data_IF_622012315410
#
_entry.id   IF_622012315410
#
_cell.length_a   1.000
_cell.length_b   1.000
_cell.length_c   1.000
_cell.angle_alpha   90.00
_cell.angle_beta   90.00
_cell.angle_gamma   90.00
#
_symmetry.space_group_name_H-M   'P 1'
#
loop_
_entity.id
_entity.type
_entity.pdbx_description
1 polymer ?
2 non-polymer ?
3 non-polymer ?
#
# COMPACT_ATOMS: atom_id res chain seq x y z
N UNK A 11 -15.88 -23.10 -12.33
CA UNK A 11 -16.15 -22.22 -11.20
C UNK A 11 -14.88 -21.87 -10.45
N UNK A 12 -14.73 -20.59 -10.10
CA UNK A 12 -13.53 -20.08 -9.44
C UNK A 12 -13.73 -19.73 -7.96
N UNK A 13 -14.93 -20.00 -7.43
CA UNK A 13 -15.25 -19.66 -6.05
C UNK A 13 -14.79 -20.69 -5.01
N UNK A 14 -14.29 -20.20 -3.89
CA UNK A 14 -14.03 -20.99 -2.70
C UNK A 14 -14.20 -20.08 -1.47
N UNK A 15 -14.33 -20.66 -0.26
CA UNK A 15 -14.75 -19.84 0.89
C UNK A 15 -13.79 -18.68 1.20
N UNK A 16 -12.50 -18.85 0.91
CA UNK A 16 -11.52 -17.79 1.16
C UNK A 16 -11.61 -16.63 0.16
N UNK A 17 -11.82 -16.95 -1.10
CA UNK A 17 -11.88 -15.93 -2.15
C UNK A 17 -13.30 -15.43 -2.41
N UNK A 18 -14.22 -15.73 -1.50
CA UNK A 18 -15.59 -15.33 -1.66
C UNK A 18 -15.81 -13.92 -1.17
N UNK A 19 -16.77 -13.19 -1.77
CA UNK A 19 -17.17 -11.85 -1.33
C UNK A 19 -17.46 -11.84 0.17
N UNK A 20 -17.35 -10.69 0.81
CA UNK A 20 -17.42 -10.67 2.26
C UNK A 20 -18.80 -10.16 2.63
N UNK A 21 -19.55 -11.02 3.29
CA UNK A 21 -20.95 -10.79 3.62
C UNK A 21 -21.07 -9.62 4.58
N UNK A 22 -22.15 -8.84 4.43
CA UNK A 22 -22.44 -7.68 5.28
C UNK A 22 -22.24 -7.99 6.76
N UNK A 23 -22.81 -9.11 7.21
CA UNK A 23 -22.65 -9.50 8.61
C UNK A 23 -21.21 -9.87 8.98
N UNK A 24 -20.39 -10.27 8.01
CA UNK A 24 -19.02 -10.63 8.34
C UNK A 24 -18.06 -9.43 8.43
N UNK A 25 -18.57 -8.23 8.16
CA UNK A 25 -17.71 -7.05 8.07
C UNK A 25 -17.40 -6.49 9.46
N UNK A 26 -16.19 -5.97 9.64
CA UNK A 26 -15.72 -5.62 10.98
C UNK A 26 -14.96 -4.29 11.09
N UNK A 27 -14.77 -3.60 9.97
CA UNK A 27 -13.98 -2.35 10.00
C UNK A 27 -14.79 -1.10 9.64
N UNK A 28 -14.99 -0.23 10.62
CA UNK A 28 -15.69 1.02 10.36
C UNK A 28 -14.70 2.11 10.03
N UNK A 29 -15.17 3.37 9.97
CA UNK A 29 -14.30 4.51 9.62
C UNK A 29 -13.23 4.84 10.64
N UNK A 30 -13.53 4.71 11.94
CA UNK A 30 -12.53 5.01 12.96
C UNK A 30 -11.41 3.97 12.97
N UNK A 31 -11.77 2.73 12.64
CA UNK A 31 -10.83 1.63 12.77
C UNK A 31 -9.82 1.67 11.63
N UNK A 32 -10.30 2.06 10.46
CA UNK A 32 -9.48 2.17 9.26
C UNK A 32 -8.43 3.26 9.40
N UNK A 33 -8.82 4.38 9.99
CA UNK A 33 -7.87 5.44 10.37
C UNK A 33 -6.81 4.92 11.33
N UNK A 34 -7.22 4.03 12.22
CA UNK A 34 -6.33 3.53 13.27
C UNK A 34 -5.37 2.51 12.68
N UNK A 35 -5.75 1.96 11.54
CA UNK A 35 -4.89 1.03 10.81
C UNK A 35 -3.88 1.80 9.97
N UNK A 36 -4.38 2.80 9.23
CA UNK A 36 -3.54 3.60 8.35
C UNK A 36 -2.48 4.41 9.08
N UNK A 37 -2.79 4.81 10.32
CA UNK A 37 -1.89 5.66 11.09
C UNK A 37 -0.63 4.87 11.43
N UNK A 38 -0.83 3.65 11.93
CA UNK A 38 0.27 2.79 12.32
C UNK A 38 0.93 2.18 11.07
N UNK A 39 0.15 2.02 10.00
CA UNK A 39 0.65 1.50 8.73
C UNK A 39 1.58 2.48 8.02
N UNK A 40 1.41 3.78 8.30
CA UNK A 40 2.27 4.79 7.68
C UNK A 40 3.58 4.92 8.45
N UNK A 41 3.53 4.67 9.75
CA UNK A 41 4.72 4.67 10.58
C UNK A 41 5.58 3.44 10.29
N UNK A 42 6.57 3.62 9.43
CA UNK A 42 7.49 2.55 9.06
C UNK A 42 8.79 3.13 8.50
N UNK A 43 9.89 2.41 8.71
CA UNK A 43 11.24 2.88 8.39
C UNK A 43 11.41 3.53 7.01
N UNK A 44 10.85 2.91 5.98
CA UNK A 44 11.10 3.32 4.60
C UNK A 44 10.80 4.80 4.29
N UNK A 45 10.04 5.46 5.16
CA UNK A 45 9.73 6.86 4.94
C UNK A 45 10.82 7.75 5.52
N UNK A 46 11.59 7.21 6.46
CA UNK A 46 12.79 7.90 6.94
C UNK A 46 13.73 8.09 5.75
N UNK A 47 13.97 7.00 5.04
CA UNK A 47 14.87 7.00 3.89
C UNK A 47 14.40 7.96 2.81
N UNK A 48 13.14 7.84 2.43
CA UNK A 48 12.59 8.67 1.35
C UNK A 48 12.70 10.15 1.68
N UNK A 49 12.20 10.53 2.86
CA UNK A 49 12.09 11.94 3.23
C UNK A 49 13.46 12.52 3.57
N UNK A 50 14.35 11.65 4.04
CA UNK A 50 15.75 11.97 4.28
C UNK A 50 16.53 12.37 3.05
N UNK A 51 16.58 11.47 2.08
CA UNK A 51 17.19 11.73 0.78
C UNK A 51 16.58 12.93 0.08
N UNK A 52 15.33 13.26 0.40
CA UNK A 52 14.71 14.46 -0.17
C UNK A 52 15.40 15.74 0.28
N UNK A 53 16.05 15.70 1.44
CA UNK A 53 16.69 16.89 1.97
C UNK A 53 17.84 17.35 1.06
N UNK A 54 18.39 16.42 0.29
CA UNK A 54 19.31 16.75 -0.79
C UNK A 54 18.76 17.75 -1.81
N UNK A 55 17.47 17.67 -2.12
CA UNK A 55 16.94 18.50 -3.19
C UNK A 55 16.06 19.65 -2.71
N UNK A 56 15.48 19.50 -1.51
CA UNK A 56 14.63 20.55 -0.95
C UNK A 56 14.87 20.67 0.54
N UNK A 57 14.37 21.74 1.14
CA UNK A 57 14.48 21.89 2.59
C UNK A 57 13.26 21.23 3.26
N UNK A 58 13.46 20.81 4.50
CA UNK A 58 12.46 20.06 5.26
C UNK A 58 10.98 20.44 5.14
N UNK A 59 10.63 21.72 5.32
CA UNK A 59 9.22 22.11 5.21
C UNK A 59 8.60 21.79 3.85
N UNK A 60 9.32 22.02 2.75
CA UNK A 60 8.81 21.61 1.44
C UNK A 60 8.61 20.11 1.34
N UNK A 61 9.51 19.37 1.99
CA UNK A 61 9.45 17.91 1.97
C UNK A 61 8.17 17.45 2.67
N UNK A 62 7.90 18.07 3.81
CA UNK A 62 6.66 17.87 4.56
C UNK A 62 5.44 18.17 3.68
N UNK A 63 5.58 19.18 2.83
CA UNK A 63 4.51 19.59 1.93
C UNK A 63 4.37 18.58 0.79
N UNK A 64 5.50 18.12 0.26
CA UNK A 64 5.50 17.08 -0.77
C UNK A 64 4.89 15.79 -0.22
N UNK A 65 5.03 15.59 1.09
CA UNK A 65 4.44 14.45 1.77
C UNK A 65 2.92 14.60 1.90
N UNK A 66 2.49 15.71 2.48
CA UNK A 66 1.07 16.05 2.56
C UNK A 66 0.36 16.06 1.22
N UNK A 67 1.04 16.56 0.19
CA UNK A 67 0.47 16.58 -1.15
C UNK A 67 0.34 15.17 -1.74
N UNK A 68 1.42 14.40 -1.67
CA UNK A 68 1.42 13.03 -2.14
C UNK A 68 0.46 12.13 -1.39
N UNK A 69 0.31 12.40 -0.09
CA UNK A 69 -0.68 11.72 0.74
C UNK A 69 -2.10 12.00 0.26
N UNK A 70 -2.34 13.24 -0.14
CA UNK A 70 -3.68 13.67 -0.56
C UNK A 70 -4.10 13.11 -1.90
N UNK A 71 -3.18 13.05 -2.86
CA UNK A 71 -3.50 12.45 -4.15
C UNK A 71 -3.80 10.96 -3.99
N UNK A 72 -3.09 10.33 -3.07
CA UNK A 72 -3.30 8.92 -2.78
C UNK A 72 -4.72 8.65 -2.28
N UNK A 73 -5.17 9.47 -1.35
CA UNK A 73 -6.55 9.43 -0.85
C UNK A 73 -7.64 9.70 -1.89
N UNK A 74 -7.48 10.77 -2.66
CA UNK A 74 -8.30 10.99 -3.85
C UNK A 74 -8.40 9.75 -4.74
N UNK A 75 -7.31 9.01 -4.83
CA UNK A 75 -7.29 7.75 -5.56
C UNK A 75 -8.02 6.65 -4.81
N UNK A 76 -7.87 6.65 -3.49
CA UNK A 76 -8.50 5.65 -2.64
C UNK A 76 -10.02 5.74 -2.68
N UNK A 77 -10.55 6.95 -2.58
CA UNK A 77 -11.99 7.22 -2.74
C UNK A 77 -12.64 6.44 -3.90
N UNK A 78 -11.90 6.27 -4.99
CA UNK A 78 -12.40 5.58 -6.18
C UNK A 78 -12.05 4.09 -6.19
N UNK A 79 -10.83 3.75 -5.82
CA UNK A 79 -10.38 2.36 -5.89
C UNK A 79 -10.97 1.50 -4.77
N UNK A 80 -11.62 2.12 -3.79
CA UNK A 80 -12.08 1.36 -2.64
C UNK A 80 -13.57 1.09 -2.73
N UNK A 81 -14.24 1.73 -3.69
CA UNK A 81 -15.70 1.80 -3.63
C UNK A 81 -16.36 0.47 -3.94
N UNK A 82 -15.77 -0.30 -4.84
CA UNK A 82 -16.33 -1.61 -5.19
C UNK A 82 -16.08 -2.65 -4.09
N UNK A 83 -14.95 -2.52 -3.40
CA UNK A 83 -14.61 -3.50 -2.38
C UNK A 83 -15.45 -3.32 -1.14
N UNK A 84 -15.70 -2.06 -0.79
CA UNK A 84 -16.55 -1.75 0.35
C UNK A 84 -17.98 -2.22 0.10
N UNK A 85 -18.50 -1.87 -1.08
CA UNK A 85 -19.88 -2.17 -1.41
C UNK A 85 -20.06 -3.68 -1.61
N UNK A 86 -19.13 -4.31 -2.32
CA UNK A 86 -19.33 -5.69 -2.75
C UNK A 86 -18.44 -6.74 -2.06
N UNK A 87 -17.60 -6.32 -1.11
CA UNK A 87 -16.74 -7.25 -0.40
C UNK A 87 -15.74 -8.07 -1.18
N UNK A 88 -15.33 -7.62 -2.37
CA UNK A 88 -14.47 -8.47 -3.20
C UNK A 88 -12.98 -8.18 -3.09
N UNK A 89 -12.19 -9.20 -3.44
CA UNK A 89 -10.75 -9.11 -3.67
C UNK A 89 -10.31 -8.03 -4.65
N UNK A 90 -9.02 -7.69 -4.58
CA UNK A 90 -8.34 -7.01 -5.68
C UNK A 90 -8.19 -7.95 -6.86
N UNK A 91 -7.58 -9.11 -6.61
CA UNK A 91 -7.27 -10.07 -7.64
C UNK A 91 -8.53 -10.46 -8.41
N UNK A 92 -9.62 -10.67 -7.67
CA UNK A 92 -10.91 -10.95 -8.26
C UNK A 92 -11.44 -9.77 -9.08
N UNK A 93 -11.32 -8.56 -8.53
CA UNK A 93 -11.82 -7.35 -9.20
C UNK A 93 -11.12 -7.02 -10.52
N UNK A 94 -9.87 -7.44 -10.69
CA UNK A 94 -9.14 -7.15 -11.92
C UNK A 94 -9.69 -7.94 -13.10
N UNK A 95 -10.39 -9.02 -12.80
CA UNK A 95 -10.98 -9.90 -13.81
C UNK A 95 -11.93 -9.17 -14.77
N UNK A 96 -12.49 -8.05 -14.31
CA UNK A 96 -13.48 -7.29 -15.08
C UNK A 96 -12.93 -6.71 -16.39
N UNK A 97 -12.01 -5.71 -16.33
CA UNK A 97 -11.55 -5.11 -17.58
C UNK A 97 -10.57 -6.00 -18.35
N UNK A 98 -9.57 -6.52 -17.65
CA UNK A 98 -8.66 -7.50 -18.23
C UNK A 98 -9.42 -8.82 -18.25
N UNK A 99 -8.85 -9.90 -18.76
CA UNK A 99 -9.61 -11.14 -18.78
C UNK A 99 -9.80 -11.74 -17.40
N UNK A 100 -10.42 -12.91 -17.36
CA UNK A 100 -10.43 -13.74 -16.15
C UNK A 100 -9.04 -14.28 -15.86
N UNK A 101 -8.26 -14.44 -16.92
CA UNK A 101 -6.89 -14.92 -16.84
C UNK A 101 -5.93 -13.80 -17.21
N UNK A 102 -6.30 -13.04 -18.24
CA UNK A 102 -5.55 -11.85 -18.61
C UNK A 102 -5.27 -10.89 -17.47
N UNK A 103 -6.15 -10.82 -16.48
CA UNK A 103 -5.90 -10.02 -15.29
C UNK A 103 -4.66 -10.48 -14.53
N UNK A 104 -4.30 -11.75 -14.65
CA UNK A 104 -3.13 -12.30 -13.98
C UNK A 104 -1.83 -11.60 -14.36
N UNK A 105 -1.80 -11.00 -15.55
CA UNK A 105 -0.64 -10.28 -16.04
C UNK A 105 -0.33 -9.03 -15.19
N UNK A 106 -1.19 -7.98 -15.23
CA UNK A 106 -0.89 -6.90 -14.29
C UNK A 106 -0.82 -7.35 -12.84
N UNK A 107 -1.68 -8.27 -12.43
CA UNK A 107 -1.69 -8.74 -11.05
C UNK A 107 -0.38 -9.42 -10.66
N UNK A 108 0.27 -10.10 -11.62
CA UNK A 108 1.56 -10.70 -11.33
C UNK A 108 2.63 -9.64 -11.16
N UNK A 109 2.56 -8.60 -11.99
CA UNK A 109 3.37 -7.41 -11.78
C UNK A 109 3.20 -6.91 -10.35
N UNK A 110 1.94 -6.76 -9.95
CA UNK A 110 1.63 -6.15 -8.67
C UNK A 110 1.91 -7.07 -7.50
N UNK A 111 1.58 -8.36 -7.62
CA UNK A 111 1.87 -9.28 -6.52
C UNK A 111 3.36 -9.38 -6.26
N UNK A 112 4.14 -9.19 -7.32
CA UNK A 112 5.60 -9.19 -7.25
C UNK A 112 6.14 -7.99 -6.50
N UNK A 113 5.65 -6.82 -6.90
CA UNK A 113 5.89 -5.56 -6.19
C UNK A 113 5.58 -5.73 -4.72
N UNK A 114 4.38 -6.21 -4.42
CA UNK A 114 3.88 -6.34 -3.04
C UNK A 114 4.88 -7.19 -2.27
N UNK A 115 5.23 -8.31 -2.89
CA UNK A 115 6.17 -9.31 -2.37
C UNK A 115 7.56 -8.73 -2.14
N UNK A 116 8.03 -7.91 -3.08
CA UNK A 116 9.29 -7.19 -2.92
C UNK A 116 9.32 -6.38 -1.63
N UNK A 117 8.23 -5.68 -1.34
CA UNK A 117 8.18 -4.86 -0.13
C UNK A 117 8.18 -5.70 1.13
N UNK A 118 7.54 -6.87 1.07
CA UNK A 118 7.45 -7.76 2.22
C UNK A 118 8.79 -8.26 2.71
N UNK A 119 9.64 -8.67 1.78
CA UNK A 119 10.97 -9.13 2.13
C UNK A 119 11.87 -8.00 2.57
N UNK A 120 11.66 -6.81 2.01
CA UNK A 120 12.40 -5.64 2.45
C UNK A 120 12.15 -5.27 3.92
N UNK A 121 10.89 -5.11 4.30
CA UNK A 121 10.61 -4.72 5.68
C UNK A 121 10.87 -5.85 6.68
N UNK A 122 10.75 -7.10 6.24
CA UNK A 122 11.05 -8.23 7.12
C UNK A 122 12.53 -8.15 7.49
N UNK A 123 13.32 -7.74 6.50
CA UNK A 123 14.74 -7.52 6.67
C UNK A 123 14.99 -6.45 7.71
N UNK A 124 14.36 -5.28 7.54
CA UNK A 124 14.50 -4.20 8.50
C UNK A 124 14.05 -4.66 9.90
N UNK A 125 12.95 -5.41 9.93
CA UNK A 125 12.43 -6.00 11.16
C UNK A 125 13.43 -6.93 11.83
N UNK A 126 14.02 -7.80 11.01
CA UNK A 126 15.03 -8.75 11.43
C UNK A 126 16.26 -8.05 11.99
N UNK A 127 16.69 -7.01 11.28
CA UNK A 127 17.81 -6.19 11.70
C UNK A 127 17.57 -5.70 13.12
N UNK A 128 16.33 -5.30 13.39
CA UNK A 128 15.98 -4.74 14.68
C UNK A 128 16.09 -5.79 15.78
N UNK A 129 15.45 -6.95 15.58
CA UNK A 129 15.44 -7.98 16.61
C UNK A 129 16.85 -8.47 16.89
N UNK A 130 17.66 -8.51 15.83
CA UNK A 130 19.04 -8.97 15.92
C UNK A 130 19.87 -7.98 16.73
N UNK A 131 19.60 -6.70 16.53
CA UNK A 131 20.21 -5.65 17.33
C UNK A 131 19.81 -5.73 18.80
N UNK A 132 18.55 -6.02 19.11
CA UNK A 132 18.13 -6.16 20.51
C UNK A 132 18.90 -7.29 21.19
N UNK A 133 19.03 -8.41 20.49
CA UNK A 133 19.70 -9.57 21.06
C UNK A 133 21.19 -9.36 21.21
N UNK A 134 21.84 -8.79 20.18
CA UNK A 134 23.28 -8.62 20.26
C UNK A 134 23.64 -7.52 21.26
N UNK A 135 22.69 -6.65 21.59
CA UNK A 135 22.88 -5.70 22.69
C UNK A 135 22.54 -6.37 24.02
N UNK A 136 22.44 -7.69 24.02
CA UNK A 136 22.20 -8.42 25.25
C UNK A 136 23.01 -9.71 25.37
N UNK A 137 23.75 -10.07 24.34
CA UNK A 137 24.30 -11.43 24.24
C UNK A 137 25.42 -11.45 23.18
N UNK A 138 25.64 -10.32 22.54
CA UNK A 138 26.64 -10.23 21.49
C UNK A 138 26.46 -11.10 20.26
N UNK A 139 25.60 -12.10 20.36
CA UNK A 139 25.30 -13.00 19.25
C UNK A 139 24.60 -12.20 18.15
N UNK A 140 25.09 -12.31 16.92
CA UNK A 140 24.63 -11.44 15.84
C UNK A 140 24.41 -12.23 14.54
N UNK A 141 23.48 -13.17 14.60
CA UNK A 141 23.06 -13.91 13.41
C UNK A 141 21.78 -13.27 12.89
N UNK A 142 21.84 -12.77 11.66
CA UNK A 142 20.70 -12.11 11.03
C UNK A 142 19.76 -13.06 10.27
N UNK A 143 20.27 -13.92 9.36
CA UNK A 143 19.36 -14.81 8.62
C UNK A 143 18.41 -15.63 9.49
N UNK A 144 18.86 -16.11 10.64
CA UNK A 144 17.96 -16.83 11.54
C UNK A 144 16.83 -15.91 12.01
N UNK A 145 17.18 -14.66 12.36
CA UNK A 145 16.20 -13.70 12.83
C UNK A 145 15.29 -13.22 11.71
N UNK A 146 15.81 -13.28 10.48
CA UNK A 146 14.99 -13.05 9.29
C UNK A 146 13.85 -14.05 9.24
N UNK A 147 14.18 -15.32 9.02
CA UNK A 147 13.21 -16.42 9.03
C UNK A 147 12.21 -16.37 10.19
N UNK A 148 12.71 -16.43 11.42
CA UNK A 148 11.88 -16.28 12.62
C UNK A 148 10.88 -15.12 12.55
N UNK A 149 11.26 -13.99 11.97
CA UNK A 149 10.31 -12.89 11.86
C UNK A 149 9.31 -13.12 10.75
N UNK A 150 9.81 -13.42 9.54
CA UNK A 150 8.96 -13.86 8.45
C UNK A 150 7.93 -14.83 8.95
N UNK A 151 8.37 -15.78 9.77
CA UNK A 151 7.50 -16.81 10.30
C UNK A 151 6.47 -16.20 11.25
N UNK A 152 6.93 -15.33 12.14
CA UNK A 152 6.05 -14.69 13.12
C UNK A 152 4.96 -13.86 12.46
N UNK A 153 5.32 -13.16 11.39
CA UNK A 153 4.36 -12.37 10.64
C UNK A 153 3.30 -13.29 10.05
N UNK A 154 3.75 -14.38 9.45
CA UNK A 154 2.85 -15.39 8.88
C UNK A 154 1.81 -15.88 9.87
N UNK A 155 2.25 -16.17 11.09
CA UNK A 155 1.36 -16.75 12.10
C UNK A 155 0.38 -15.71 12.62
N UNK A 156 0.84 -14.47 12.76
CA UNK A 156 -0.03 -13.36 13.08
C UNK A 156 -0.90 -12.94 11.91
N UNK A 157 -0.45 -13.23 10.70
CA UNK A 157 -1.26 -12.94 9.52
C UNK A 157 -2.36 -13.97 9.31
N UNK A 158 -2.16 -15.18 9.83
CA UNK A 158 -3.22 -16.19 9.85
C UNK A 158 -4.54 -15.70 10.41
N UNK A 159 -4.46 -14.84 11.41
CA UNK A 159 -5.64 -14.26 12.04
C UNK A 159 -6.23 -13.11 11.24
N UNK A 160 -5.80 -13.01 9.99
CA UNK A 160 -6.19 -11.96 9.05
C UNK A 160 -6.40 -10.58 9.64
N UNK A 161 -7.45 -9.89 9.18
CA UNK A 161 -7.67 -8.51 9.58
C UNK A 161 -8.00 -8.37 11.07
N UNK A 162 -8.35 -9.48 11.71
CA UNK A 162 -8.70 -9.49 13.13
C UNK A 162 -7.51 -9.10 14.02
N UNK A 163 -6.37 -9.72 13.74
CA UNK A 163 -5.11 -9.37 14.41
C UNK A 163 -4.67 -7.97 14.02
N UNK A 164 -4.51 -7.75 12.71
CA UNK A 164 -4.13 -6.44 12.15
C UNK A 164 -4.84 -5.31 12.89
N UNK A 165 -6.16 -5.44 13.04
CA UNK A 165 -6.97 -4.34 13.54
C UNK A 165 -6.70 -4.12 15.03
N UNK A 166 -6.48 -5.19 15.77
CA UNK A 166 -6.21 -5.07 17.20
C UNK A 166 -4.78 -4.62 17.49
N UNK A 167 -3.84 -5.13 16.70
CA UNK A 167 -2.43 -4.75 16.82
C UNK A 167 -2.16 -3.28 16.50
N UNK A 168 -2.87 -2.74 15.52
CA UNK A 168 -2.67 -1.36 15.10
C UNK A 168 -3.32 -0.30 15.99
N UNK A 169 -4.41 -0.64 16.67
CA UNK A 169 -5.04 0.32 17.56
C UNK A 169 -4.21 0.52 18.82
N UNK A 170 -3.60 -0.54 19.33
CA UNK A 170 -2.71 -0.39 20.48
C UNK A 170 -1.32 0.12 20.13
N UNK A 171 -0.80 -0.26 18.97
CA UNK A 171 0.47 0.30 18.51
C UNK A 171 0.39 1.79 18.22
N UNK A 172 -0.70 2.22 17.59
CA UNK A 172 -0.88 3.59 17.12
C UNK A 172 -0.47 4.69 18.13
N UNK A 173 -1.09 4.70 19.33
CA UNK A 173 -0.71 5.79 20.24
C UNK A 173 0.73 5.65 20.74
N UNK A 174 1.13 4.42 21.02
CA UNK A 174 2.50 4.14 21.43
C UNK A 174 3.50 4.60 20.37
N UNK A 175 3.28 4.19 19.13
CA UNK A 175 4.05 4.67 17.99
C UNK A 175 4.00 6.19 17.87
N UNK A 176 2.81 6.75 18.03
CA UNK A 176 2.62 8.20 18.02
C UNK A 176 3.43 8.88 19.13
N UNK A 177 3.48 8.26 20.30
CA UNK A 177 4.20 8.83 21.43
C UNK A 177 5.72 8.68 21.29
N UNK A 178 6.18 7.45 21.00
CA UNK A 178 7.60 7.22 20.73
C UNK A 178 8.17 8.20 19.70
N UNK A 179 7.31 8.63 18.77
CA UNK A 179 7.71 9.51 17.69
C UNK A 179 7.79 10.98 18.08
N UNK A 180 6.77 11.45 18.79
CA UNK A 180 6.76 12.80 19.35
C UNK A 180 7.90 13.00 20.36
N UNK A 181 8.17 11.98 21.15
CA UNK A 181 9.35 11.90 22.01
C UNK A 181 10.67 12.06 21.25
N UNK A 182 10.77 11.34 20.14
CA UNK A 182 11.95 11.37 19.29
C UNK A 182 12.37 12.77 18.84
N UNK A 183 11.40 13.54 18.36
CA UNK A 183 11.61 14.94 18.03
C UNK A 183 12.10 15.81 19.19
N UNK A 184 11.60 15.56 20.40
CA UNK A 184 12.04 16.33 21.56
C UNK A 184 13.53 16.08 21.86
N UNK A 185 13.90 14.80 22.00
CA UNK A 185 15.29 14.38 22.19
C UNK A 185 16.31 14.97 21.22
N UNK A 186 15.96 15.02 19.93
CA UNK A 186 16.85 15.59 18.94
C UNK A 186 16.99 17.09 19.18
N UNK A 187 15.91 17.82 18.95
CA UNK A 187 15.88 19.26 19.10
C UNK A 187 16.57 19.73 20.38
N UNK A 188 16.17 19.17 21.52
CA UNK A 188 16.79 19.49 22.81
C UNK A 188 18.30 19.27 22.76
N UNK A 189 18.71 18.03 22.53
CA UNK A 189 20.11 17.64 22.60
C UNK A 189 21.00 18.36 21.60
N UNK A 190 20.36 18.94 20.59
CA UNK A 190 21.07 19.74 19.59
C UNK A 190 20.91 21.22 19.88
N UNK A 191 19.98 21.54 20.78
CA UNK A 191 19.73 22.90 21.26
C UNK A 191 19.12 23.76 20.14
N UNK A 192 18.14 23.18 19.43
CA UNK A 192 17.57 23.83 18.25
C UNK A 192 16.05 23.84 18.31
N UNK A 193 15.45 24.95 17.87
CA UNK A 193 14.00 25.06 17.82
C UNK A 193 13.45 24.32 16.60
N UNK A 194 12.16 24.02 16.62
CA UNK A 194 11.50 23.37 15.49
C UNK A 194 11.57 24.18 14.19
N UNK A 195 11.34 25.49 14.30
CA UNK A 195 11.32 26.37 13.14
C UNK A 195 12.65 26.48 12.43
N UNK A 196 13.73 26.36 13.19
CA UNK A 196 15.08 26.45 12.63
C UNK A 196 15.37 25.24 11.75
N UNK A 197 15.06 24.05 12.25
CA UNK A 197 15.28 22.80 11.52
C UNK A 197 14.43 22.75 10.26
N UNK A 198 13.28 23.42 10.30
CA UNK A 198 12.35 23.43 9.18
C UNK A 198 12.90 23.98 7.85
N UNK A 199 14.04 24.65 7.88
CA UNK A 199 14.63 25.15 6.63
C UNK A 199 16.09 24.79 6.38
N UNK A 200 16.60 23.76 7.07
CA UNK A 200 18.02 23.42 6.99
C UNK A 200 18.46 22.63 5.75
N UNK A 201 17.52 22.22 4.91
CA UNK A 201 17.88 21.32 3.81
C UNK A 201 18.22 21.96 2.48
N UNK A 202 18.09 21.16 1.43
CA UNK A 202 17.95 21.66 0.07
C UNK A 202 19.14 22.44 -0.43
N UNK A 203 20.32 21.83 -0.35
CA UNK A 203 21.55 22.49 -0.75
C UNK A 203 22.11 21.85 -2.02
N UNK A 204 21.23 21.29 -2.83
CA UNK A 204 21.64 20.60 -4.05
C UNK A 204 20.45 20.45 -5.01
N UNK A 205 19.76 21.56 -5.31
CA UNK A 205 18.50 21.55 -6.08
C UNK A 205 18.68 21.02 -7.50
N UNK A 206 17.59 20.65 -8.14
CA UNK A 206 17.61 20.03 -9.45
C UNK A 206 16.34 19.26 -9.72
N UNK A 207 15.90 18.52 -8.71
CA UNK A 207 14.66 17.76 -8.78
C UNK A 207 13.44 18.68 -8.74
N UNK A 208 12.53 18.55 -9.70
CA UNK A 208 11.27 19.31 -9.68
C UNK A 208 10.40 18.95 -8.48
N UNK A 209 9.69 19.92 -7.92
CA UNK A 209 8.79 19.68 -6.80
C UNK A 209 7.63 18.74 -7.14
N UNK A 210 7.26 18.70 -8.41
CA UNK A 210 6.19 17.81 -8.84
C UNK A 210 6.59 16.35 -8.72
N UNK A 211 7.84 16.05 -9.00
CA UNK A 211 8.33 14.67 -9.00
C UNK A 211 8.55 14.25 -7.54
N UNK A 212 8.58 15.23 -6.66
CA UNK A 212 8.71 14.95 -5.23
C UNK A 212 7.38 14.42 -4.77
N UNK A 213 6.32 15.15 -5.08
CA UNK A 213 4.96 14.74 -4.74
C UNK A 213 4.75 13.34 -5.30
N UNK A 214 5.20 13.16 -6.55
CA UNK A 214 5.12 11.89 -7.27
C UNK A 214 5.91 10.74 -6.64
N UNK A 215 6.84 11.06 -5.74
CA UNK A 215 7.63 10.02 -5.09
C UNK A 215 6.86 9.44 -3.91
N UNK A 216 6.21 10.31 -3.15
CA UNK A 216 5.41 9.88 -2.02
C UNK A 216 4.08 9.27 -2.46
N UNK A 217 3.62 9.66 -3.66
CA UNK A 217 2.49 8.97 -4.28
C UNK A 217 2.95 7.58 -4.74
N UNK A 218 4.11 7.53 -5.37
CA UNK A 218 4.67 6.27 -5.83
C UNK A 218 5.02 5.31 -4.70
N UNK A 219 5.02 5.82 -3.47
CA UNK A 219 5.31 4.99 -2.32
C UNK A 219 4.14 4.10 -1.98
N UNK A 220 2.94 4.68 -2.00
CA UNK A 220 1.75 3.95 -1.60
C UNK A 220 0.90 3.52 -2.78
N UNK A 221 1.48 3.54 -3.99
CA UNK A 221 0.71 3.21 -5.18
C UNK A 221 0.22 1.75 -5.17
N UNK A 222 1.05 0.84 -4.66
CA UNK A 222 0.69 -0.58 -4.61
C UNK A 222 -0.47 -0.80 -3.65
N UNK A 223 -0.39 -0.19 -2.48
CA UNK A 223 -1.44 -0.33 -1.48
C UNK A 223 -2.75 0.27 -1.95
N UNK A 224 -2.68 1.49 -2.51
CA UNK A 224 -3.87 2.20 -2.96
C UNK A 224 -4.57 1.48 -4.12
N UNK A 225 -3.78 0.95 -5.05
CA UNK A 225 -4.36 0.30 -6.23
C UNK A 225 -5.01 -1.04 -5.87
N UNK A 226 -4.62 -1.62 -4.74
CA UNK A 226 -5.17 -2.90 -4.31
C UNK A 226 -5.66 -2.84 -2.87
N UNK A 227 -6.16 -1.68 -2.46
CA UNK A 227 -6.76 -1.54 -1.14
C UNK A 227 -7.85 -2.58 -0.88
N UNK A 228 -8.58 -2.96 -1.93
CA UNK A 228 -9.65 -3.98 -1.89
C UNK A 228 -9.51 -4.98 -0.75
N UNK A 229 -8.31 -5.52 -0.65
CA UNK A 229 -7.98 -6.63 0.23
C UNK A 229 -8.11 -6.25 1.71
N UNK A 230 -8.20 -4.96 1.96
CA UNK A 230 -8.40 -4.45 3.31
C UNK A 230 -9.84 -3.99 3.49
N UNK A 231 -10.38 -3.32 2.47
CA UNK A 231 -11.61 -2.57 2.62
C UNK A 231 -12.83 -3.42 2.26
N UNK A 232 -12.60 -4.57 1.64
CA UNK A 232 -13.66 -5.56 1.51
C UNK A 232 -14.14 -6.04 2.89
N UNK A 233 -13.47 -5.57 3.93
CA UNK A 233 -13.79 -5.91 5.31
C UNK A 233 -14.47 -4.73 6.00
N UNK A 234 -14.61 -3.61 5.28
CA UNK A 234 -15.21 -2.44 5.88
C UNK A 234 -16.72 -2.50 6.03
N UNK A 235 -17.24 -1.72 6.98
CA UNK A 235 -18.64 -1.76 7.34
C UNK A 235 -19.47 -0.97 6.33
N UNK A 236 -20.53 -1.57 5.79
CA UNK A 236 -21.37 -0.88 4.82
C UNK A 236 -22.84 -1.03 5.17
N UNK A 237 -23.65 -0.01 4.87
CA UNK A 237 -25.10 -0.21 4.92
C UNK A 237 -25.66 -0.44 3.53
N UNK A 238 -26.09 -1.68 3.24
CA UNK A 238 -26.59 -2.07 1.92
C UNK A 238 -27.77 -1.25 1.43
N UNK A 239 -28.55 -0.69 2.36
CA UNK A 239 -29.74 0.06 1.99
C UNK A 239 -29.55 1.57 1.99
N UNK A 240 -28.37 2.01 1.60
CA UNK A 240 -28.10 3.42 1.42
C UNK A 240 -28.68 3.88 0.09
N UNK A 241 -28.13 4.95 -0.46
CA UNK A 241 -28.54 5.45 -1.76
C UNK A 241 -27.29 5.92 -2.47
N UNK A 242 -27.44 6.48 -3.67
CA UNK A 242 -26.31 7.10 -4.35
C UNK A 242 -25.60 8.12 -3.46
N UNK A 243 -26.37 8.88 -2.70
CA UNK A 243 -25.79 10.01 -1.99
C UNK A 243 -25.34 9.54 -0.61
N UNK A 244 -25.96 8.48 -0.09
CA UNK A 244 -25.50 7.91 1.15
C UNK A 244 -24.32 6.98 0.95
N UNK A 245 -24.24 6.34 -0.21
CA UNK A 245 -23.08 5.54 -0.57
C UNK A 245 -21.87 6.44 -0.80
N UNK A 246 -22.11 7.63 -1.35
CA UNK A 246 -21.04 8.56 -1.62
C UNK A 246 -20.45 9.20 -0.37
N UNK A 247 -21.30 9.58 0.58
CA UNK A 247 -20.78 10.09 1.85
C UNK A 247 -20.04 8.99 2.61
N UNK A 248 -20.49 7.75 2.44
CA UNK A 248 -19.81 6.61 3.04
C UNK A 248 -18.41 6.45 2.48
N UNK A 249 -18.31 6.42 1.15
CA UNK A 249 -17.03 6.47 0.45
C UNK A 249 -16.16 7.63 0.91
N UNK A 250 -16.79 8.80 1.05
CA UNK A 250 -16.06 10.01 1.43
C UNK A 250 -15.63 9.95 2.89
N UNK A 251 -16.49 9.38 3.73
CA UNK A 251 -16.20 9.23 5.15
C UNK A 251 -15.03 8.27 5.39
N UNK A 252 -14.99 7.21 4.60
CA UNK A 252 -13.85 6.28 4.61
C UNK A 252 -12.57 6.89 4.05
N UNK A 253 -12.67 7.49 2.87
CA UNK A 253 -11.54 8.22 2.28
C UNK A 253 -11.00 9.29 3.22
N UNK A 254 -11.91 9.98 3.91
CA UNK A 254 -11.51 11.00 4.88
C UNK A 254 -10.79 10.35 6.04
N UNK A 255 -11.24 9.17 6.42
CA UNK A 255 -10.65 8.45 7.55
C UNK A 255 -9.24 7.99 7.20
N UNK A 256 -9.03 7.70 5.92
CA UNK A 256 -7.73 7.25 5.46
C UNK A 256 -6.79 8.44 5.37
N UNK A 257 -7.36 9.61 5.09
CA UNK A 257 -6.57 10.82 5.01
C UNK A 257 -6.04 11.19 6.38
N UNK A 258 -6.91 11.11 7.38
CA UNK A 258 -6.51 11.50 8.73
C UNK A 258 -5.62 10.43 9.35
N UNK A 259 -5.54 9.27 8.72
CA UNK A 259 -4.67 8.23 9.23
C UNK A 259 -3.25 8.29 8.68
N UNK A 260 -3.13 8.51 7.38
CA UNK A 260 -1.81 8.41 6.75
C UNK A 260 -1.06 9.74 6.68
N UNK A 261 -1.78 10.86 6.65
CA UNK A 261 -1.15 12.18 6.63
C UNK A 261 -0.42 12.53 7.95
N UNK A 262 -1.15 12.77 9.07
CA UNK A 262 -0.45 13.13 10.31
C UNK A 262 0.62 12.14 10.78
N UNK A 263 0.43 10.86 10.47
CA UNK A 263 1.43 9.85 10.80
C UNK A 263 2.69 10.01 9.97
N UNK A 264 2.54 10.17 8.66
CA UNK A 264 3.69 10.16 7.77
C UNK A 264 4.37 11.52 7.72
N UNK A 265 3.67 12.56 8.16
CA UNK A 265 4.28 13.86 8.34
C UNK A 265 5.24 13.95 9.53
N UNK A 266 4.81 13.45 10.69
CA UNK A 266 5.70 13.41 11.85
C UNK A 266 6.97 12.59 11.64
N UNK A 267 6.81 11.42 11.04
CA UNK A 267 7.95 10.51 10.85
C UNK A 267 8.74 10.81 9.58
N UNK A 268 8.08 11.39 8.58
CA UNK A 268 8.80 11.90 7.43
C UNK A 268 9.76 12.97 7.92
N UNK A 269 9.22 13.90 8.70
CA UNK A 269 10.02 14.94 9.35
C UNK A 269 11.21 14.41 10.17
N UNK A 270 11.01 13.31 10.89
CA UNK A 270 12.11 12.70 11.65
C UNK A 270 13.22 12.20 10.75
N UNK A 271 12.86 11.57 9.62
CA UNK A 271 13.85 11.12 8.67
C UNK A 271 14.64 12.27 8.07
N UNK A 272 13.91 13.32 7.69
CA UNK A 272 14.51 14.54 7.15
C UNK A 272 15.41 15.24 8.15
N UNK A 273 14.91 15.41 9.37
CA UNK A 273 15.67 16.00 10.47
C UNK A 273 16.98 15.27 10.74
N UNK A 274 16.90 13.95 10.88
CA UNK A 274 18.10 13.11 10.93
C UNK A 274 19.12 13.45 9.84
N UNK A 275 18.66 13.46 8.59
CA UNK A 275 19.53 13.75 7.45
C UNK A 275 20.26 15.08 7.61
N UNK A 276 19.51 16.09 8.02
CA UNK A 276 19.91 17.48 7.93
C UNK A 276 20.78 17.86 9.13
N UNK A 277 20.52 17.25 10.28
CA UNK A 277 21.34 17.46 11.48
C UNK A 277 22.68 16.71 11.49
N UNK A 278 22.73 15.51 10.92
CA UNK A 278 23.84 14.61 11.19
C UNK A 278 24.33 13.88 9.92
N UNK A 279 23.53 13.95 8.87
CA UNK A 279 23.90 13.39 7.57
C UNK A 279 23.40 11.98 7.31
N UNK A 280 22.61 11.46 8.24
CA UNK A 280 22.04 10.13 8.12
C UNK A 280 20.55 10.18 8.33
N UNK A 281 19.81 9.43 7.52
CA UNK A 281 18.35 9.37 7.62
C UNK A 281 17.90 8.53 8.80
N UNK A 282 18.78 7.64 9.26
CA UNK A 282 18.49 6.72 10.35
C UNK A 282 18.66 7.42 11.70
N UNK A 283 17.54 7.54 12.45
CA UNK A 283 17.45 8.21 13.76
C UNK A 283 18.29 7.52 14.86
N UNK A 284 18.56 6.23 14.74
CA UNK A 284 19.44 5.56 15.71
C UNK A 284 20.76 6.28 15.78
N UNK A 285 21.39 6.42 14.63
CA UNK A 285 22.61 7.19 14.53
C UNK A 285 22.41 8.64 14.93
N UNK A 286 21.43 9.31 14.33
CA UNK A 286 21.27 10.74 14.59
C UNK A 286 21.05 11.08 16.07
N UNK A 287 20.27 10.26 16.77
CA UNK A 287 20.03 10.54 18.19
C UNK A 287 21.20 10.14 19.08
N UNK A 288 21.85 9.03 18.72
CA UNK A 288 23.02 8.54 19.44
C UNK A 288 24.13 9.57 19.51
N UNK A 289 24.54 10.06 18.34
CA UNK A 289 25.51 11.14 18.23
C UNK A 289 25.13 12.37 19.02
N UNK A 290 24.06 13.04 18.57
CA UNK A 290 23.60 14.31 19.13
C UNK A 290 23.60 14.32 20.67
N UNK A 291 23.38 13.13 21.24
CA UNK A 291 23.22 12.98 22.69
C UNK A 291 24.50 12.37 23.25
N UNK A 292 25.31 11.82 22.35
CA UNK A 292 26.61 11.28 22.73
C UNK A 292 26.42 9.96 23.44
N UNK A 293 25.85 8.99 22.74
CA UNK A 293 25.64 7.67 23.29
C UNK A 293 24.34 7.62 24.07
N UNK A 294 23.80 6.41 24.23
CA UNK A 294 22.59 6.17 25.02
C UNK A 294 22.69 4.82 25.71
N UNK A 295 22.00 4.69 26.83
CA UNK A 295 21.97 3.46 27.62
C UNK A 295 21.40 2.28 26.84
N UNK A 296 21.86 1.08 27.21
CA UNK A 296 21.42 -0.17 26.58
C UNK A 296 19.88 -0.30 26.60
N UNK A 297 19.22 -0.05 27.75
CA UNK A 297 17.76 0.08 27.70
C UNK A 297 17.27 0.98 26.57
N UNK A 298 17.58 2.27 26.64
CA UNK A 298 17.07 3.23 25.64
C UNK A 298 17.47 2.89 24.21
N UNK A 299 18.40 1.96 24.04
CA UNK A 299 18.77 1.49 22.72
C UNK A 299 17.78 0.42 22.27
N UNK A 300 17.75 -0.66 23.05
CA UNK A 300 16.72 -1.71 22.97
C UNK A 300 15.33 -1.15 22.67
N UNK A 301 14.94 -0.13 23.42
CA UNK A 301 13.75 0.67 23.11
C UNK A 301 13.60 1.02 21.62
N UNK A 302 14.55 1.76 21.08
CA UNK A 302 14.51 2.17 19.66
C UNK A 302 14.22 1.00 18.75
N UNK A 303 14.85 -0.12 19.06
CA UNK A 303 14.73 -1.31 18.24
C UNK A 303 13.36 -1.95 18.46
N UNK A 304 12.84 -1.85 19.67
CA UNK A 304 11.47 -2.27 19.93
C UNK A 304 10.52 -1.42 19.07
N UNK A 305 10.86 -0.14 18.90
CA UNK A 305 10.11 0.77 18.03
C UNK A 305 10.08 0.25 16.59
N UNK A 306 11.27 0.11 16.00
CA UNK A 306 11.41 -0.42 14.64
C UNK A 306 10.58 -1.68 14.43
N UNK A 307 10.64 -2.58 15.40
CA UNK A 307 9.87 -3.81 15.32
C UNK A 307 8.38 -3.50 15.35
N UNK A 308 7.98 -2.67 16.30
CA UNK A 308 6.59 -2.24 16.40
C UNK A 308 6.13 -1.47 15.16
N UNK A 309 7.05 -0.73 14.54
CA UNK A 309 6.74 0.02 13.33
C UNK A 309 6.66 -0.84 12.07
N UNK A 310 7.34 -1.99 12.09
CA UNK A 310 7.33 -2.90 10.95
C UNK A 310 6.11 -3.80 10.98
N UNK A 311 5.72 -4.21 12.19
CA UNK A 311 4.61 -5.13 12.38
C UNK A 311 3.27 -4.51 12.03
N UNK A 312 3.18 -3.19 12.16
CA UNK A 312 1.94 -2.50 11.88
C UNK A 312 1.78 -2.17 10.39
N UNK A 313 2.81 -2.48 9.60
CA UNK A 313 2.75 -2.16 8.18
C UNK A 313 2.91 -3.36 7.26
N UNK A 314 3.99 -4.11 7.44
CA UNK A 314 4.29 -5.25 6.58
C UNK A 314 3.11 -6.21 6.32
N UNK A 315 2.60 -6.92 7.34
CA UNK A 315 1.48 -7.85 7.08
C UNK A 315 0.35 -7.27 6.23
N UNK A 316 -0.27 -6.22 6.75
CA UNK A 316 -1.46 -5.62 6.15
C UNK A 316 -1.23 -5.05 4.75
N UNK A 317 -0.09 -4.41 4.54
CA UNK A 317 0.20 -3.73 3.28
C UNK A 317 0.87 -4.60 2.22
N UNK A 318 1.61 -5.62 2.64
CA UNK A 318 2.47 -6.35 1.72
C UNK A 318 2.17 -7.84 1.54
N UNK A 319 1.53 -8.45 2.53
CA UNK A 319 1.34 -9.90 2.52
C UNK A 319 -0.09 -10.34 2.19
N UNK A 320 -1.06 -9.60 2.70
CA UNK A 320 -2.46 -9.81 2.36
C UNK A 320 -2.75 -10.01 0.87
N UNK A 321 -2.23 -9.13 0.02
CA UNK A 321 -2.62 -9.12 -1.38
C UNK A 321 -2.02 -10.23 -2.27
N UNK A 322 -0.80 -10.71 -1.98
CA UNK A 322 -0.41 -11.88 -2.76
C UNK A 322 -1.09 -13.15 -2.28
N UNK A 323 -1.33 -13.22 -0.96
CA UNK A 323 -2.12 -14.29 -0.37
C UNK A 323 -3.42 -14.52 -1.13
N UNK A 324 -4.23 -13.47 -1.21
CA UNK A 324 -5.51 -13.51 -1.90
C UNK A 324 -5.38 -13.80 -3.40
N UNK A 325 -4.22 -13.46 -3.96
CA UNK A 325 -3.96 -13.74 -5.37
C UNK A 325 -3.81 -15.24 -5.63
N UNK A 326 -3.13 -15.92 -4.71
CA UNK A 326 -2.98 -17.37 -4.78
C UNK A 326 -4.30 -18.12 -4.58
N UNK A 327 -4.97 -17.87 -3.46
CA UNK A 327 -6.14 -18.65 -3.10
C UNK A 327 -7.35 -18.39 -4.00
N UNK A 328 -7.19 -17.48 -4.96
CA UNK A 328 -8.34 -17.00 -5.73
C UNK A 328 -8.12 -17.32 -7.20
N UNK A 329 -6.86 -17.60 -7.56
CA UNK A 329 -6.52 -18.07 -8.89
C UNK A 329 -6.41 -19.60 -8.90
N UNK A 330 -5.87 -20.14 -7.82
CA UNK A 330 -5.82 -21.59 -7.62
C UNK A 330 -6.71 -22.01 -6.45
N UNK A 331 -8.04 -21.94 -6.62
CA UNK A 331 -8.87 -21.96 -5.42
C UNK A 331 -8.94 -23.31 -4.70
N UNK A 332 -8.68 -24.41 -5.41
CA UNK A 332 -8.65 -25.72 -4.80
C UNK A 332 -7.25 -26.13 -4.33
N UNK A 333 -6.24 -25.42 -4.82
CA UNK A 333 -4.86 -25.61 -4.39
C UNK A 333 -4.46 -24.80 -3.15
N UNK A 334 -4.89 -23.55 -3.09
CA UNK A 334 -4.47 -22.69 -1.99
C UNK A 334 -5.65 -22.19 -1.16
N UNK A 335 -5.39 -21.94 0.12
CA UNK A 335 -6.32 -21.22 0.98
C UNK A 335 -5.60 -19.99 1.47
N UNK A 336 -6.35 -19.04 2.04
CA UNK A 336 -5.78 -17.82 2.59
C UNK A 336 -4.53 -18.11 3.42
N UNK A 337 -4.68 -18.92 4.47
CA UNK A 337 -3.56 -19.30 5.33
C UNK A 337 -2.40 -19.95 4.59
N UNK A 338 -2.68 -20.73 3.56
CA UNK A 338 -1.62 -21.40 2.82
C UNK A 338 -0.95 -20.44 1.84
N UNK A 339 -1.71 -19.45 1.39
CA UNK A 339 -1.21 -18.47 0.46
C UNK A 339 -0.26 -17.52 1.16
N UNK A 340 -0.60 -17.23 2.41
CA UNK A 340 0.28 -16.49 3.32
C UNK A 340 1.63 -17.17 3.53
N UNK A 341 1.60 -18.49 3.76
CA UNK A 341 2.84 -19.26 3.86
C UNK A 341 3.66 -19.28 2.57
N UNK A 342 3.00 -19.43 1.43
CA UNK A 342 3.68 -19.41 0.14
C UNK A 342 4.16 -18.01 -0.27
N UNK A 343 3.48 -16.97 0.20
CA UNK A 343 3.86 -15.62 -0.18
C UNK A 343 5.08 -15.15 0.61
N UNK A 344 5.09 -15.48 1.88
CA UNK A 344 6.20 -15.13 2.76
C UNK A 344 7.47 -15.91 2.46
N UNK A 345 7.32 -17.08 1.85
CA UNK A 345 8.49 -17.85 1.48
C UNK A 345 9.10 -17.33 0.18
N UNK A 346 8.28 -17.24 -0.87
CA UNK A 346 8.70 -16.57 -2.10
C UNK A 346 9.27 -15.19 -1.79
N UNK A 347 8.50 -14.40 -1.04
CA UNK A 347 8.92 -13.07 -0.59
C UNK A 347 10.35 -12.97 -0.12
N UNK A 348 10.73 -13.85 0.81
CA UNK A 348 12.07 -13.82 1.39
C UNK A 348 13.08 -14.35 0.39
N UNK A 349 12.63 -15.26 -0.47
CA UNK A 349 13.49 -15.82 -1.51
C UNK A 349 13.68 -14.88 -2.71
N UNK A 350 13.09 -13.68 -2.64
CA UNK A 350 13.41 -12.65 -3.63
C UNK A 350 14.61 -11.83 -3.17
N UNK A 351 15.07 -12.11 -1.95
CA UNK A 351 16.17 -11.39 -1.30
C UNK A 351 16.33 -9.91 -1.71
N UNK A 352 15.28 -9.09 -1.49
CA UNK A 352 15.10 -7.72 -1.99
C UNK A 352 16.08 -6.74 -1.33
N UNK A 353 16.79 -7.21 -0.32
CA UNK A 353 17.73 -6.42 0.46
C UNK A 353 19.02 -6.20 -0.33
N UNK A 354 19.02 -6.66 -1.57
CA UNK A 354 20.18 -6.57 -2.45
C UNK A 354 19.85 -5.69 -3.65
N UNK A 355 18.68 -5.07 -3.60
CA UNK A 355 18.19 -4.20 -4.69
C UNK A 355 19.07 -2.94 -4.71
N UNK A 356 19.82 -2.79 -5.80
CA UNK A 356 20.69 -1.63 -5.98
C UNK A 356 19.89 -0.35 -6.19
N UNK A 357 20.50 0.79 -5.88
CA UNK A 357 19.87 2.08 -6.11
C UNK A 357 19.35 2.76 -4.85
N UNK A 358 18.41 3.68 -5.04
CA UNK A 358 17.69 4.29 -3.93
C UNK A 358 16.18 4.25 -4.17
N UNK A 359 15.41 4.49 -3.12
CA UNK A 359 13.99 4.16 -3.14
C UNK A 359 13.28 5.16 -4.04
N UNK A 360 13.51 6.44 -3.77
CA UNK A 360 12.96 7.54 -4.57
C UNK A 360 12.73 7.19 -6.04
N UNK A 361 13.79 6.75 -6.72
CA UNK A 361 13.72 6.44 -8.14
C UNK A 361 12.88 5.18 -8.35
N UNK A 362 12.94 4.28 -7.37
CA UNK A 362 12.13 3.06 -7.36
C UNK A 362 10.67 3.45 -7.23
N UNK A 363 10.41 4.41 -6.33
CA UNK A 363 9.05 4.84 -6.10
C UNK A 363 8.56 5.55 -7.35
N UNK A 364 9.47 6.25 -8.01
CA UNK A 364 9.19 6.90 -9.29
C UNK A 364 8.89 5.87 -10.38
N UNK A 365 9.48 4.69 -10.21
CA UNK A 365 9.21 3.53 -11.06
C UNK A 365 7.83 2.99 -10.78
N UNK A 366 7.56 2.74 -9.50
CA UNK A 366 6.27 2.20 -9.07
C UNK A 366 5.06 3.01 -9.50
N UNK A 367 5.13 4.34 -9.42
CA UNK A 367 3.99 5.15 -9.83
C UNK A 367 3.68 5.01 -11.33
N UNK A 368 4.65 5.28 -12.18
CA UNK A 368 4.39 5.25 -13.62
C UNK A 368 4.14 3.83 -14.16
N UNK A 369 4.42 2.84 -13.33
CA UNK A 369 4.11 1.44 -13.62
C UNK A 369 2.71 0.95 -13.28
N UNK A 370 2.09 1.55 -12.26
CA UNK A 370 0.70 1.23 -11.92
C UNK A 370 -0.32 2.33 -12.16
N UNK A 371 0.12 3.46 -12.70
CA UNK A 371 -0.78 4.56 -12.97
C UNK A 371 -1.93 4.22 -13.90
N UNK A 372 -1.63 3.60 -15.06
CA UNK A 372 -2.69 3.12 -15.93
C UNK A 372 -3.57 2.03 -15.32
N UNK A 373 -2.99 1.18 -14.48
CA UNK A 373 -3.75 0.11 -13.82
C UNK A 373 -4.84 0.67 -12.94
N UNK A 374 -4.54 1.72 -12.18
CA UNK A 374 -5.51 2.35 -11.32
C UNK A 374 -6.54 3.10 -12.16
N UNK A 375 -6.11 3.53 -13.33
CA UNK A 375 -6.91 4.35 -14.22
C UNK A 375 -7.94 3.50 -14.95
N UNK A 376 -7.53 2.30 -15.32
CA UNK A 376 -8.38 1.37 -16.05
C UNK A 376 -9.41 0.73 -15.13
N UNK A 377 -9.08 0.62 -13.85
CA UNK A 377 -9.98 -0.03 -12.91
C UNK A 377 -11.05 0.97 -12.48
N UNK A 378 -10.65 2.21 -12.29
CA UNK A 378 -11.60 3.27 -11.93
C UNK A 378 -12.58 3.49 -13.07
N UNK A 379 -12.07 3.35 -14.29
CA UNK A 379 -12.85 3.67 -15.49
C UNK A 379 -13.85 2.58 -15.86
N UNK A 380 -13.38 1.33 -15.87
CA UNK A 380 -14.25 0.18 -16.10
C UNK A 380 -15.48 0.17 -15.19
N UNK A 381 -15.23 0.23 -13.89
CA UNK A 381 -16.29 0.18 -12.89
C UNK A 381 -17.19 1.42 -12.83
N UNK A 382 -16.60 2.61 -12.75
CA UNK A 382 -17.39 3.85 -12.64
C UNK A 382 -17.99 4.35 -13.95
N UNK A 383 -17.19 4.39 -15.00
CA UNK A 383 -17.62 5.02 -16.24
C UNK A 383 -18.27 4.07 -17.23
N UNK A 384 -17.56 3.01 -17.59
CA UNK A 384 -18.11 2.04 -18.54
C UNK A 384 -19.34 1.32 -18.00
N UNK A 385 -19.18 0.62 -16.87
CA UNK A 385 -20.26 -0.21 -16.33
C UNK A 385 -21.23 0.53 -15.39
N UNK A 386 -20.85 1.72 -14.91
CA UNK A 386 -21.70 2.52 -14.03
C UNK A 386 -22.01 1.80 -12.72
N UNK A 387 -21.00 1.18 -12.12
CA UNK A 387 -21.11 0.51 -10.81
C UNK A 387 -22.03 -0.70 -10.89
N UNK A 388 -22.35 -1.14 -12.10
CA UNK A 388 -23.31 -2.22 -12.28
C UNK A 388 -22.57 -3.50 -12.65
N UNK A 389 -22.30 -4.33 -11.65
CA UNK A 389 -21.45 -5.49 -11.83
C UNK A 389 -22.13 -6.83 -11.50
N UNK A 390 -21.53 -7.91 -11.99
CA UNK A 390 -22.07 -9.27 -11.82
C UNK A 390 -21.11 -10.18 -11.04
N UNK A 391 -21.26 -10.26 -9.72
CA UNK A 391 -20.46 -11.19 -8.92
C UNK A 391 -20.43 -12.61 -9.49
N UNK A 392 -21.59 -13.09 -9.95
CA UNK A 392 -21.75 -14.43 -10.52
C UNK A 392 -20.68 -14.81 -11.53
N UNK A 393 -20.39 -13.89 -12.43
CA UNK A 393 -19.53 -14.14 -13.58
C UNK A 393 -18.06 -14.03 -13.19
N UNK A 394 -17.81 -13.36 -12.07
CA UNK A 394 -16.46 -13.18 -11.58
C UNK A 394 -15.90 -14.48 -11.00
N UNK A 395 -16.78 -15.41 -10.66
CA UNK A 395 -16.34 -16.66 -10.04
C UNK A 395 -16.50 -17.87 -10.97
N UNK A 396 -16.56 -17.60 -12.27
CA UNK A 396 -16.82 -18.64 -13.25
C UNK A 396 -15.89 -18.41 -14.43
N UNK A 397 -15.20 -19.47 -14.85
CA UNK A 397 -14.34 -19.46 -16.03
C UNK A 397 -14.92 -18.90 -17.33
N UNK A 398 -16.19 -19.19 -17.61
CA UNK A 398 -16.83 -18.69 -18.82
C UNK A 398 -18.10 -17.84 -18.64
N UNK A 399 -17.96 -16.54 -18.86
CA UNK A 399 -19.05 -15.59 -18.66
C UNK A 399 -18.75 -14.27 -19.35
N UNK A 400 -19.42 -13.20 -18.95
CA UNK A 400 -19.22 -11.90 -19.61
C UNK A 400 -17.88 -11.23 -19.32
N UNK A 401 -17.03 -11.88 -18.53
CA UNK A 401 -15.73 -11.31 -18.21
C UNK A 401 -14.63 -12.22 -18.75
N UNK A 402 -15.01 -13.12 -19.64
CA UNK A 402 -14.09 -14.11 -20.18
C UNK A 402 -13.40 -13.53 -21.41
N UNK A 403 -14.11 -12.68 -22.13
CA UNK A 403 -13.61 -12.08 -23.37
C UNK A 403 -13.04 -13.14 -24.32
N UNK A 404 -11.88 -12.84 -24.92
CA UNK A 404 -11.27 -13.78 -25.84
C UNK A 404 -10.54 -14.92 -25.12
N UNK A 405 -11.28 -16.00 -24.85
CA UNK A 405 -10.73 -17.23 -24.28
C UNK A 405 -9.98 -16.97 -22.96
N UNK A 406 -10.53 -16.04 -22.18
CA UNK A 406 -10.03 -15.72 -20.86
C UNK A 406 -9.18 -14.46 -20.75
N UNK A 407 -8.93 -13.78 -21.86
CA UNK A 407 -8.03 -12.63 -21.85
C UNK A 407 -8.60 -11.50 -22.69
N UNK A 408 -8.62 -10.28 -22.16
CA UNK A 408 -9.14 -9.13 -22.91
C UNK A 408 -7.95 -8.36 -23.49
N UNK A 409 -7.49 -8.73 -24.69
CA UNK A 409 -6.29 -8.13 -25.26
C UNK A 409 -6.36 -6.61 -25.47
N UNK A 410 -7.56 -6.09 -25.75
CA UNK A 410 -7.75 -4.66 -25.94
C UNK A 410 -7.41 -3.86 -24.67
N UNK A 411 -7.73 -4.43 -23.52
CA UNK A 411 -7.36 -3.84 -22.23
C UNK A 411 -5.86 -3.87 -21.95
N UNK A 412 -5.22 -5.01 -22.24
CA UNK A 412 -3.76 -5.09 -22.30
C UNK A 412 -3.13 -4.12 -23.32
N UNK A 413 -3.88 -3.73 -24.34
CA UNK A 413 -3.40 -2.74 -25.29
C UNK A 413 -3.45 -1.32 -24.74
N UNK A 414 -4.60 -0.94 -24.20
CA UNK A 414 -4.75 0.36 -23.54
C UNK A 414 -3.70 0.61 -22.46
N UNK A 415 -3.30 -0.44 -21.75
CA UNK A 415 -2.24 -0.32 -20.75
C UNK A 415 -0.93 0.12 -21.39
N UNK A 416 -0.52 -0.62 -22.41
CA UNK A 416 0.70 -0.31 -23.15
C UNK A 416 0.68 1.12 -23.68
N UNK A 417 -0.28 1.41 -24.55
CA UNK A 417 -0.47 2.76 -25.10
C UNK A 417 -0.39 3.86 -24.04
N UNK A 418 -1.06 3.67 -22.91
CA UNK A 418 -1.08 4.69 -21.86
C UNK A 418 0.29 4.76 -21.20
N UNK A 419 0.94 3.61 -21.08
CA UNK A 419 2.29 3.52 -20.56
C UNK A 419 3.26 4.28 -21.45
N UNK A 420 3.09 4.13 -22.76
CA UNK A 420 3.88 4.89 -23.73
C UNK A 420 3.73 6.40 -23.57
N UNK A 421 2.54 6.93 -23.85
CA UNK A 421 2.20 8.34 -23.61
C UNK A 421 2.74 8.87 -22.27
N UNK A 422 2.86 7.97 -21.29
CA UNK A 422 3.33 8.34 -19.96
C UNK A 422 4.77 8.84 -20.04
N UNK A 423 5.55 8.26 -20.94
CA UNK A 423 6.96 8.57 -21.06
C UNK A 423 7.16 9.96 -21.66
N UNK A 424 6.12 10.47 -22.33
CA UNK A 424 6.18 11.82 -22.89
C UNK A 424 6.16 12.92 -21.83
N UNK A 425 5.95 12.55 -20.58
CA UNK A 425 5.90 13.52 -19.48
C UNK A 425 6.59 12.92 -18.25
N UNK A 426 7.89 12.60 -18.36
CA UNK A 426 8.63 11.89 -17.31
C UNK A 426 8.41 12.35 -15.87
N UNK A 427 8.28 13.65 -15.64
CA UNK A 427 8.07 14.11 -14.27
C UNK A 427 6.63 14.08 -13.77
N UNK A 428 5.70 13.70 -14.65
CA UNK A 428 4.30 13.57 -14.26
C UNK A 428 3.72 12.27 -14.80
N UNK A 429 4.62 11.36 -15.19
CA UNK A 429 4.27 10.07 -15.79
C UNK A 429 2.98 9.45 -15.29
N UNK A 430 2.92 9.21 -13.98
CA UNK A 430 1.75 8.64 -13.32
C UNK A 430 0.42 9.34 -13.60
N UNK A 431 0.37 10.65 -13.42
CA UNK A 431 -0.89 11.37 -13.63
C UNK A 431 -1.29 11.47 -15.10
N UNK A 432 -0.32 11.45 -16.01
CA UNK A 432 -0.68 11.36 -17.43
C UNK A 432 -1.10 9.95 -17.81
N UNK A 433 -0.39 8.95 -17.30
CA UNK A 433 -0.73 7.57 -17.59
C UNK A 433 -2.07 7.10 -17.03
N UNK A 434 -2.43 7.63 -15.87
CA UNK A 434 -3.73 7.33 -15.28
C UNK A 434 -4.82 7.94 -16.15
N UNK A 435 -4.71 9.25 -16.34
CA UNK A 435 -5.63 10.01 -17.17
C UNK A 435 -5.70 9.47 -18.60
N UNK A 436 -4.59 9.01 -19.14
CA UNK A 436 -4.60 8.44 -20.48
C UNK A 436 -5.33 7.10 -20.47
N UNK A 437 -4.97 6.22 -19.56
CA UNK A 437 -5.62 4.91 -19.47
C UNK A 437 -7.12 5.07 -19.19
N UNK A 438 -7.44 5.91 -18.22
CA UNK A 438 -8.82 6.24 -17.87
C UNK A 438 -9.63 6.60 -19.11
N UNK A 439 -9.19 7.62 -19.83
CA UNK A 439 -9.90 8.10 -21.01
C UNK A 439 -9.97 7.11 -22.17
N UNK A 440 -8.87 6.42 -22.47
CA UNK A 440 -8.87 5.46 -23.57
C UNK A 440 -9.70 4.22 -23.30
N UNK A 441 -9.87 3.86 -22.04
CA UNK A 441 -10.62 2.65 -21.71
C UNK A 441 -12.03 2.80 -22.27
N UNK A 442 -12.53 4.04 -22.23
CA UNK A 442 -13.89 4.36 -22.67
C UNK A 442 -14.18 3.99 -24.14
N UNK A 443 -13.44 4.56 -25.12
CA UNK A 443 -13.64 4.07 -26.49
C UNK A 443 -13.30 2.60 -26.69
N UNK A 444 -12.17 2.14 -26.13
CA UNK A 444 -11.79 0.74 -26.21
C UNK A 444 -12.91 -0.18 -25.72
N UNK A 445 -13.58 0.24 -24.65
CA UNK A 445 -14.61 -0.60 -24.04
C UNK A 445 -15.92 -0.48 -24.80
N UNK A 446 -16.15 0.68 -25.39
CA UNK A 446 -17.32 0.87 -26.26
C UNK A 446 -17.14 0.13 -27.57
N UNK A 447 -15.96 -0.45 -27.77
CA UNK A 447 -15.69 -1.25 -28.97
C UNK A 447 -15.86 -2.73 -28.67
N UNK A 448 -15.20 -3.17 -27.61
CA UNK A 448 -15.35 -4.52 -27.10
C UNK A 448 -16.81 -4.84 -26.81
N UNK A 449 -17.60 -3.81 -26.54
CA UNK A 449 -18.98 -4.02 -26.14
C UNK A 449 -19.84 -4.42 -27.35
N UNK A 450 -19.27 -4.26 -28.54
CA UNK A 450 -19.95 -4.65 -29.78
C UNK A 450 -19.80 -6.15 -30.05
N UNK A 451 -18.86 -6.79 -29.35
CA UNK A 451 -18.58 -8.20 -29.53
C UNK A 451 -19.00 -8.98 -28.29
N UNK A 452 -18.79 -8.36 -27.13
CA UNK A 452 -19.07 -8.98 -25.85
C UNK A 452 -19.99 -8.11 -25.02
N UNK A 453 -20.80 -8.72 -24.14
CA UNK A 453 -21.80 -7.95 -23.41
C UNK A 453 -21.18 -7.35 -22.14
N UNK A 454 -21.68 -6.19 -21.73
CA UNK A 454 -21.13 -5.50 -20.57
C UNK A 454 -21.91 -5.84 -19.31
N UNK A 455 -23.09 -6.44 -19.49
CA UNK A 455 -23.92 -6.81 -18.36
C UNK A 455 -24.41 -8.26 -18.51
N UNK A 456 -24.97 -8.80 -17.43
CA UNK A 456 -25.44 -10.17 -17.44
C UNK A 456 -26.69 -10.34 -16.58
N UNK A 457 -27.52 -11.31 -16.93
CA UNK A 457 -28.75 -11.55 -16.18
C UNK A 457 -28.44 -11.99 -14.76
N UNK A 458 -27.35 -12.73 -14.61
CA UNK A 458 -27.02 -13.34 -13.33
C UNK A 458 -26.61 -12.30 -12.27
N UNK A 459 -26.50 -11.03 -12.68
CA UNK A 459 -26.10 -9.98 -11.76
C UNK A 459 -27.19 -9.72 -10.72
N UNK A 460 -28.31 -10.43 -10.85
CA UNK A 460 -29.41 -10.32 -9.90
C UNK A 460 -29.17 -11.23 -8.71
N UNK A 461 -28.23 -12.16 -8.88
CA UNK A 461 -27.80 -13.04 -7.79
C UNK A 461 -26.77 -12.39 -6.88
N UNK A 462 -26.47 -11.12 -7.16
CA UNK A 462 -25.41 -10.40 -6.45
C UNK A 462 -25.62 -10.47 -4.94
N UNK A 463 -26.87 -10.31 -4.51
CA UNK A 463 -27.20 -10.19 -3.10
C UNK A 463 -27.19 -11.56 -2.41
N UNK A 464 -27.30 -12.62 -3.21
CA UNK A 464 -27.14 -13.98 -2.71
C UNK A 464 -25.76 -14.18 -2.09
N UNK A 465 -24.75 -13.62 -2.73
CA UNK A 465 -23.37 -13.71 -2.24
C UNK A 465 -23.20 -12.97 -0.92
N UNK A 466 -24.03 -11.95 -0.69
CA UNK A 466 -23.90 -11.09 0.48
C UNK A 466 -25.02 -11.37 1.48
#
# INVERSE_FOLDING_TARGET
>A
MNSTPIEEARSLLNPSNAPTRYAERSVGPFSLAAIWFAMAIQVAIFIAAGQMTSSFQVWQVIVAIAAGCTIAVILLFFTQSAAIRWGINFTVAARMPFGIRGSLIPITLKALLSLFWFGFQTWLGALALDEITRLLTGFTNLPLWIVIFGAIQVVTTFYGITFIRWMNVFASPVLLAMGVYMVYLMLDGADVSLGEVMSMGGENPGMPFSTAIMIFVGGWIAVVVSIHDIVKECKVDPNASREGQTKADARYATAQWLGMVPASIIFGFIGAASMVLVGEWNPVIAITEVVGGVSIPMAILFQVFVLLATWSTNPAANLLSPAYTLCSTFPRVFTFKTGVIVSAVVGLLMMPWQFAGVLNTFLNLLASALGPLAGIMISDYFLVRRRRISLHDLYRTKGIYTYWRGVNWVALAVYAVALAVSFLTPDLMFVTGLIAALLLHIPAMRWVAKTFPLFSEAESRNEDYLRPIGPVAPADESATANTKEQNGSENLYFQ
#
